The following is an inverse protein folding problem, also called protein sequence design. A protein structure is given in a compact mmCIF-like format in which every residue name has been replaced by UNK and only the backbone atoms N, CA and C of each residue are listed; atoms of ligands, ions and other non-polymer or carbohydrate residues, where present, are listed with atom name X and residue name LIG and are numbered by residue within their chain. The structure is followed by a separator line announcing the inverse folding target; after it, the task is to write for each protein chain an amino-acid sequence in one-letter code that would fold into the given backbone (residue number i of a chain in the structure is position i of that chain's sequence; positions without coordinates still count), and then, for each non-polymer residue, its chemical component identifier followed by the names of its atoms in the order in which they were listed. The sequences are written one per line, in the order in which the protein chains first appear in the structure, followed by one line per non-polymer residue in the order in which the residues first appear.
data_IF_738106658593
#
_entry.id   IF_738106658593
#
_cell.length_a   1.000
_cell.length_b   1.000
_cell.length_c   1.000
_cell.angle_alpha   90.00
_cell.angle_beta   90.00
_cell.angle_gamma   90.00
#
_symmetry.space_group_name_H-M   'P 1'
#
loop_
_entity.id
_entity.type
_entity.pdbx_description
1 polymer ?
#
# COMPACT_ATOMS: atom_id res chain seq x y z
N UNK A 1 3.73 -7.99 -4.29
CA UNK A 1 2.87 -7.16 -3.31
C UNK A 1 3.43 -7.75 -1.97
N UNK A 2 4.37 -8.92 -1.80
CA UNK A 2 4.61 -9.82 -0.63
C UNK A 2 4.98 -8.84 0.84
N UNK A 3 5.14 -7.85 0.40
CA UNK A 3 6.21 -7.65 1.55
C UNK A 3 5.61 -6.31 2.25
N UNK A 4 4.17 -5.52 1.94
CA UNK A 4 3.91 -4.70 2.40
C UNK A 4 2.35 -4.68 3.38
N UNK A 5 2.56 -4.72 4.70
CA UNK A 5 1.02 -5.48 5.43
C UNK A 5 0.36 -4.64 5.39
N UNK A 6 -0.07 -3.64 4.96
CA UNK A 6 -1.09 -2.65 5.74
C UNK A 6 -1.69 -2.22 4.77
N UNK A 7 -2.25 -2.51 3.64
CA UNK A 7 -2.92 -2.09 2.14
C UNK A 7 -4.62 -2.47 2.33
N UNK A 8 -5.09 -3.53 2.68
CA UNK A 8 -6.39 -3.51 2.54
C UNK A 8 -7.27 -2.51 2.33
N UNK A 9 -7.44 -1.85 3.33
CA UNK A 9 -7.98 -0.52 4.41
C UNK A 9 -7.68 0.49 3.14
N UNK A 10 -6.55 0.59 2.59
CA UNK A 10 -6.14 1.63 1.70
C UNK A 10 -6.24 1.48 0.29
N UNK A 11 -7.02 0.50 -0.24
CA UNK A 11 -6.65 0.09 -1.83
C UNK A 11 -7.90 0.57 -2.24
N UNK A 12 -8.59 1.39 -1.96
CA UNK A 12 -9.27 2.50 -2.79
C UNK A 12 -8.45 3.54 -2.92
N UNK A 13 -7.51 3.14 -2.20
CA UNK A 13 -6.11 4.94 -3.32
C UNK A 13 -4.96 4.15 -4.11
N UNK A 14 -5.63 4.10 -5.52
CA UNK A 14 -4.22 3.68 -6.51
C UNK A 14 -3.24 4.64 -6.25
N UNK A 15 -2.16 5.00 -5.65
CA UNK A 15 -1.17 5.80 -5.74
C UNK A 15 0.38 5.51 -6.43
N UNK A 16 0.46 4.58 -7.05
CA UNK A 16 1.21 4.34 -8.22
C UNK A 16 2.39 3.88 -7.25
N UNK A 17 2.58 4.34 -5.94
CA UNK A 17 4.17 4.80 -5.72
C UNK A 17 4.62 4.44 -4.72
N UNK A 18 4.15 3.21 -3.75
CA UNK A 18 4.63 2.15 -3.18
C UNK A 18 4.13 0.72 -3.45
N UNK A 19 4.61 0.27 -4.53
CA UNK A 19 4.93 -1.17 -4.39
C UNK A 19 5.81 -1.30 -4.78
N UNK A 20 6.15 -1.88 -2.77
CA UNK A 20 6.96 -2.46 -2.86
C UNK A 20 7.39 -3.72 -2.72
N UNK A 21 6.58 -4.10 -3.58
CA UNK A 21 6.49 -5.29 -4.86
C UNK A 21 7.50 -5.39 -5.82
N UNK A 22 9.07 -5.83 -5.23
CA UNK A 22 9.80 -5.95 -6.48
C UNK A 22 9.07 -7.24 -7.07
N UNK A 23 9.05 -6.85 -8.21
CA UNK A 23 8.30 -7.74 -9.29
C UNK A 23 9.19 -8.89 -9.21
N UNK A 24 8.79 -10.16 -9.04
CA UNK A 24 9.23 -11.56 -8.57
C UNK A 24 9.78 -11.65 -9.84
N UNK A 25 11.50 -12.09 -10.00
CA UNK A 25 12.13 -12.30 -10.63
C UNK A 25 13.34 -13.29 -10.79
N UNK A 26 13.80 -14.26 -12.33
CA UNK A 26 14.31 -15.12 -11.98
C UNK A 26 15.41 -15.18 -10.87
N UNK A 27 15.78 -15.57 -10.10
CA UNK A 27 16.43 -16.10 -8.82
C UNK A 27 16.30 -14.90 -7.48
N UNK A 28 15.18 -14.75 -7.58
CA UNK A 28 14.79 -13.86 -6.19
C UNK A 28 14.56 -15.61 -4.77
N UNK A 29 15.11 -14.87 -3.97
CA UNK A 29 14.47 -15.64 -2.81
C UNK A 29 13.78 -15.37 -1.28
N UNK A 30 12.63 -15.86 -1.37
CA UNK A 30 11.79 -15.05 -0.13
C UNK A 30 11.18 -16.38 0.66
N UNK A 31 11.24 -16.08 1.83
CA UNK A 31 11.03 -17.02 3.14
C UNK A 31 10.33 -16.30 4.00
N UNK A 32 9.19 -17.10 4.18
CA UNK A 32 8.34 -17.03 5.20
C UNK A 32 7.78 -17.50 6.37
N UNK A 33 7.67 -16.78 7.48
CA UNK A 33 7.18 -17.90 8.89
C UNK A 33 6.34 -17.37 9.52
N UNK A 34 5.31 -17.87 10.41
CA UNK A 34 4.58 -17.81 11.51
C UNK A 34 4.71 -18.30 12.56
N UNK A 35 4.75 -17.28 13.65
CA UNK A 35 5.22 -18.20 15.04
C UNK A 35 4.10 -17.70 15.78
N UNK A 36 3.23 -18.34 15.93
CA UNK A 36 1.66 -17.55 16.99
C UNK A 36 1.27 -16.51 16.33
N UNK A 37 0.84 -15.34 17.02
CA UNK A 37 0.95 -14.10 16.49
C UNK A 37 1.94 -13.46 15.74
N UNK A 38 3.37 -13.63 15.54
CA UNK A 38 4.05 -13.07 15.10
C UNK A 38 3.99 -13.91 13.71
N UNK A 39 4.29 -13.06 12.20
CA UNK A 39 4.36 -13.54 10.72
C UNK A 39 5.87 -12.48 10.72
N UNK A 40 6.45 -13.33 9.79
CA UNK A 40 8.29 -13.15 9.56
C UNK A 40 8.37 -13.48 8.13
N UNK A 41 8.88 -11.88 7.47
CA UNK A 41 9.12 -12.39 5.38
C UNK A 41 10.87 -11.83 5.46
N UNK A 42 11.44 -12.28 4.41
CA UNK A 42 12.46 -11.91 4.27
C UNK A 42 12.53 -12.32 2.35
N UNK A 43 13.02 -11.22 1.91
CA UNK A 43 13.47 -11.30 0.16
C UNK A 43 14.85 -10.98 0.16
N UNK A 44 15.13 -11.87 -0.76
CA UNK A 44 16.71 -11.66 -1.45
C UNK A 44 17.27 -11.84 -2.67
N UNK A 45 17.13 -10.64 -3.40
CA UNK A 45 17.29 -10.83 -4.84
C UNK A 45 18.78 -10.27 -5.33
N UNK A 46 20.06 -11.74 -5.48
CA UNK A 46 21.43 -10.74 -5.49
C UNK A 46 21.82 -9.91 -6.65
N UNK A 47 20.70 -9.92 -7.70
CA UNK A 47 21.48 -9.39 -9.10
C UNK A 47 20.14 -9.58 -10.06
N UNK A 48 19.13 -8.69 -9.89
CA UNK A 48 17.39 -8.41 -10.52
C UNK A 48 17.84 -8.38 -12.02
N UNK A 49 18.93 -7.14 -12.51
CA UNK A 49 19.20 -7.07 -13.61
C UNK A 49 20.60 -6.97 -13.57
N UNK A 50 21.13 -6.38 -15.17
CA UNK A 50 22.38 -6.14 -15.14
C UNK A 50 22.61 -4.93 -15.17
N UNK A 51 24.18 -4.90 -14.04
CA UNK A 51 24.26 -3.40 -13.48
C UNK A 51 23.68 -3.02 -12.52
N UNK A 52 22.54 -4.08 -12.08
CA UNK A 52 22.16 -3.57 -10.55
C UNK A 52 22.70 -4.44 -9.47
N UNK A 53 22.54 -4.23 -8.58
CA UNK A 53 22.81 -4.17 -6.79
C UNK A 53 21.76 -5.31 -6.18
N UNK A 54 22.10 -5.93 -5.06
CA UNK A 54 21.38 -6.65 -4.12
C UNK A 54 20.25 -6.15 -4.29
N UNK A 55 19.32 -6.20 -4.05
CA UNK A 55 18.13 -6.22 -3.60
C UNK A 55 17.44 -7.22 -2.39
N UNK A 56 16.98 -6.47 -1.11
CA UNK A 56 16.37 -7.27 -0.20
C UNK A 56 15.54 -6.51 0.76
N UNK A 57 14.17 -6.96 1.32
CA UNK A 57 13.14 -6.87 1.78
C UNK A 57 13.41 -7.84 3.25
N UNK A 58 12.80 -6.78 4.39
CA UNK A 58 12.00 -7.78 5.67
C UNK A 58 10.92 -6.77 5.69
N UNK A 59 9.73 -7.97 6.83
CA UNK A 59 8.88 -7.37 6.91
C UNK A 59 8.58 -8.11 8.09
N UNK A 60 7.74 -7.78 9.28
CA UNK A 60 7.36 -7.92 10.37
C UNK A 60 5.85 -7.57 10.81
N UNK A 61 5.04 -8.79 11.18
CA UNK A 61 3.66 -8.20 11.14
C UNK A 61 3.24 -9.35 12.82
N UNK A 62 2.81 -8.55 13.89
CA UNK A 62 2.38 -8.82 15.29
C UNK A 62 0.63 -8.80 15.51
N UNK A 63 0.13 -9.60 15.75
CA UNK A 63 -1.39 -9.43 16.17
C UNK A 63 -1.67 -9.96 17.27
N UNK A 64 -0.51 -10.18 17.84
CA UNK A 64 -0.72 -10.77 19.48
C UNK A 64 -1.30 -9.46 20.78
N UNK A 65 -1.18 -8.26 20.12
CA UNK A 65 -1.35 -7.31 20.99
C UNK A 65 -2.59 -7.54 21.92
N UNK A 66 -3.99 -7.20 20.79
CA UNK A 66 -5.15 -7.78 21.43
C UNK A 66 -6.09 -8.06 20.09
N UNK A 67 -7.24 -8.60 20.45
CA UNK A 67 -8.01 -8.73 19.18
C UNK A 67 -8.60 -7.78 17.96
N UNK A 68 -8.08 -7.85 17.10
CA UNK A 68 -8.42 -7.01 15.94
C UNK A 68 -7.24 -6.36 15.74
N UNK A 69 -5.92 -5.80 16.31
CA UNK A 69 -4.95 -5.34 16.49
C UNK A 69 -4.09 -6.01 15.69
N UNK A 70 -3.26 -5.53 14.65
CA UNK A 70 -2.29 -5.66 13.72
C UNK A 70 -1.01 -4.64 13.51
N UNK A 71 -0.29 -5.00 14.01
CA UNK A 71 0.89 -4.09 14.20
C UNK A 71 2.13 -4.34 12.66
N UNK A 72 2.59 -3.52 11.81
CA UNK A 72 3.14 -4.58 10.72
C UNK A 72 4.76 -3.14 10.49
N UNK A 73 5.90 -3.40 10.18
CA UNK A 73 7.21 -2.87 9.80
C UNK A 73 7.60 -3.76 9.17
N UNK A 74 8.34 -2.73 7.66
CA UNK A 74 9.09 -3.36 7.20
C UNK A 74 10.21 -2.52 5.89
N UNK A 75 10.60 -3.05 5.43
CA UNK A 75 11.75 -2.41 5.10
C UNK A 75 12.29 -2.88 3.52
N UNK A 76 12.49 -2.44 3.04
CA UNK A 76 12.89 -2.82 1.41
C UNK A 76 14.18 -1.90 0.62
N UNK A 77 14.95 -2.66 0.51
CA UNK A 77 16.37 -2.07 -0.12
C UNK A 77 16.65 -2.61 -1.75
N UNK A 78 16.03 -1.84 -2.75
CA UNK A 78 16.51 -1.92 -3.80
C UNK A 78 18.12 -2.09 -4.19
N UNK A 79 18.53 -1.71 -3.59
CA UNK A 79 20.36 -1.49 -3.56
C UNK A 79 20.69 -1.02 -4.34
N UNK A 80 20.13 0.30 -5.33
CA UNK A 80 20.52 1.00 -6.68
C UNK A 80 20.21 2.53 -6.74
N UNK A 81 17.88 2.51 -6.13
CA UNK A 81 17.45 3.43 -6.37
C UNK A 81 17.04 3.42 -5.24
N UNK A 82 16.14 3.28 -4.12
CA UNK A 82 15.80 3.80 -3.19
C UNK A 82 15.63 2.66 -1.70
N UNK A 83 15.40 3.33 -0.60
CA UNK A 83 15.52 2.54 0.43
C UNK A 83 13.93 3.05 1.31
N UNK A 84 13.16 1.75 1.23
CA UNK A 84 11.75 2.32 1.82
C UNK A 84 11.44 2.07 3.07
N UNK A 85 11.20 2.26 4.54
CA UNK A 85 10.80 2.23 5.40
C UNK A 85 9.45 2.44 5.74
N UNK A 86 8.87 1.28 5.87
CA UNK A 86 7.45 1.11 6.31
C UNK A 86 6.92 0.91 7.81
N UNK A 87 6.02 1.59 7.95
CA UNK A 87 4.97 0.80 9.69
C UNK A 87 3.83 1.33 9.44
N UNK A 88 3.33 0.01 10.28
CA UNK A 88 1.61 -0.07 10.18
C UNK A 88 0.96 -0.21 11.34
N UNK A 89 -0.52 0.30 10.97
CA UNK A 89 -1.16 -0.42 12.11
C UNK A 89 -2.59 -0.81 11.15
N UNK A 90 -3.29 -1.65 11.80
CA UNK A 90 -4.48 -2.45 11.10
C UNK A 90 -5.70 -2.63 12.58
N UNK A 91 -6.58 -2.54 12.43
CA UNK A 91 -7.94 -2.69 13.22
C UNK A 91 -8.92 -3.17 12.40
N UNK A 92 -9.33 -4.25 13.02
CA UNK A 92 -10.98 -5.03 12.79
C UNK A 92 -11.35 -5.04 14.12
N UNK A 93 -12.70 -4.27 13.81
CA UNK A 93 -13.66 -4.42 14.36
C UNK A 93 -15.31 -4.80 14.23
N UNK A 94 -15.78 -5.83 13.75
CA UNK A 94 -16.72 -6.47 13.63
C UNK A 94 -16.75 -6.41 12.13
N UNK A 95 -17.40 -5.97 11.51
CA UNK A 95 -17.39 -5.10 10.64
C UNK A 95 -16.53 -4.07 9.49
N UNK A 96 -16.29 -3.40 10.39
CA UNK A 96 -15.51 -2.42 10.60
C UNK A 96 -13.70 -2.58 10.08
N UNK A 97 -13.10 -2.31 9.34
CA UNK A 97 -11.51 -2.20 9.31
C UNK A 97 -10.79 -0.54 8.84
N UNK A 98 -10.08 -0.62 9.90
CA UNK A 98 -9.49 1.01 9.64
C UNK A 98 -7.87 0.31 9.61
N UNK A 99 -7.12 1.02 8.69
CA UNK A 99 -5.53 1.13 8.82
C UNK A 99 -4.81 2.60 8.79
N UNK A 100 -3.82 2.49 9.02
CA UNK A 100 -2.93 3.83 9.03
C UNK A 100 -1.29 3.04 8.65
N UNK A 101 -0.88 3.66 7.80
CA UNK A 101 0.48 3.15 7.11
C UNK A 101 1.29 4.60 6.89
N UNK A 102 2.63 4.60 7.39
CA UNK A 102 3.90 5.58 7.29
C UNK A 102 4.79 4.81 6.28
N UNK A 103 5.49 5.23 5.27
CA UNK A 103 6.35 5.56 4.41
C UNK A 103 7.27 6.24 4.38
N UNK A 104 8.28 6.08 4.59
CA UNK A 104 9.35 6.48 4.11
C UNK A 104 10.88 6.40 3.13
N UNK A 105 10.95 6.86 1.82
CA UNK A 105 11.26 6.56 0.49
C UNK A 105 12.27 7.57 0.30
N UNK A 106 13.53 6.78 0.87
CA UNK A 106 15.04 7.72 0.36
C UNK A 106 15.42 7.41 -0.40
N UNK A 107 16.07 7.93 -1.55
CA UNK A 107 16.58 7.95 -2.88
C UNK A 107 17.59 7.87 -3.15
N UNK A 108 18.82 7.19 -3.65
CA UNK A 108 20.42 6.91 -3.36
C UNK A 108 20.77 8.60 -4.35
N UNK A 109 19.73 8.05 -5.47
CA UNK A 109 20.09 9.26 -6.59
C UNK A 109 20.09 10.57 -6.20
N UNK A 110 20.62 11.54 -6.51
CA UNK A 110 20.55 13.49 -6.17
C UNK A 110 20.08 13.95 -7.01
N UNK A 111 19.52 12.95 -7.89
CA UNK A 111 18.20 13.66 -8.69
C UNK A 111 16.66 13.32 -8.27
N UNK A 112 16.71 12.03 -7.74
CA UNK A 112 15.47 12.00 -7.16
C UNK A 112 15.14 13.05 -5.57
N UNK A 113 13.98 12.85 -5.25
CA UNK A 113 13.18 13.30 -4.45
C UNK A 113 12.88 12.66 -2.95
N UNK A 114 13.37 12.87 -1.66
CA UNK A 114 12.90 11.74 -0.65
C UNK A 114 11.52 12.34 -0.70
N UNK A 115 10.87 11.04 -0.04
CA UNK A 115 9.58 10.95 0.12
C UNK A 115 9.03 10.73 1.72
N UNK A 116 8.05 11.44 2.13
CA UNK A 116 7.24 10.61 3.44
C UNK A 116 5.20 10.57 2.75
N UNK A 117 5.14 9.13 2.99
CA UNK A 117 4.24 9.07 2.61
C UNK A 117 3.09 8.52 3.55
N UNK A 118 2.08 9.13 3.32
CA UNK A 118 0.74 8.63 5.08
C UNK A 118 -0.39 7.61 4.68
N UNK A 119 -0.77 6.63 4.67
CA UNK A 119 -1.65 6.29 3.84
C UNK A 119 -2.95 6.24 5.22
N UNK A 120 -3.98 6.49 5.03
CA UNK A 120 -5.13 5.68 5.82
C UNK A 120 -6.07 5.92 5.43
N UNK A 121 -7.74 4.83 5.50
CA UNK A 121 -8.21 4.33 5.44
C UNK A 121 -9.53 3.65 6.10
N UNK A 122 -10.34 3.63 5.66
CA UNK A 122 -11.64 2.77 6.38
C UNK A 122 -12.14 1.73 5.21
N UNK A 123 -13.01 0.94 5.83
CA UNK A 123 -13.55 -0.17 5.24
C UNK A 123 -14.92 -0.42 6.30
N UNK A 124 -16.01 -0.39 5.71
CA UNK A 124 -17.16 -1.15 6.14
C UNK A 124 -18.02 -2.32 5.24
N UNK A 125 -18.23 -3.46 6.18
CA UNK A 125 -18.84 -4.63 5.30
C UNK A 125 -20.44 -3.81 5.84
N UNK A 126 -21.42 -3.25 4.95
CA UNK A 126 -22.79 -3.30 5.44
C UNK A 126 -23.36 -4.03 6.21
N UNK A 127 -23.40 -5.43 5.19
CA UNK A 127 -23.46 -6.78 4.88
C UNK A 127 -22.96 -7.75 4.57
N UNK A 128 -23.33 -9.03 4.11
CA UNK A 128 -22.98 -10.08 3.74
C UNK A 128 -22.53 -9.93 2.11
N UNK A 129 -23.47 -8.88 1.75
CA UNK A 129 -23.27 -8.44 0.06
C UNK A 129 -22.89 -7.00 -0.03
N UNK A 130 -22.55 -6.46 0.69
CA UNK A 130 -22.45 -4.64 0.29
C UNK A 130 -21.08 -4.21 1.36
N UNK A 131 -20.26 -3.77 0.61
CA UNK A 131 -19.11 -3.19 1.67
C UNK A 131 -19.16 -1.91 0.45
N UNK A 132 -18.11 -0.62 1.49
CA UNK A 132 -17.96 0.73 1.16
C UNK A 132 -16.79 0.90 2.13
N UNK A 133 -15.68 1.59 0.70
CA UNK A 133 -14.31 1.93 1.50
C UNK A 133 -14.09 3.50 0.84
N UNK A 134 -13.21 3.79 2.12
CA UNK A 134 -13.04 5.59 1.86
C UNK A 134 -11.46 5.48 2.71
N UNK A 135 -10.07 5.93 1.54
CA UNK A 135 -9.05 6.40 1.54
C UNK A 135 -8.54 7.37 1.13
N UNK A 136 -7.27 7.79 1.96
CA UNK A 136 -6.29 9.12 1.39
C UNK A 136 -4.76 8.62 1.13
N UNK A 137 -4.08 8.74 0.58
CA UNK A 137 -2.75 9.02 0.58
C UNK A 137 -2.12 10.52 0.67
N UNK A 138 -1.40 11.22 1.38
CA UNK A 138 -0.86 11.83 1.45
C UNK A 138 1.05 11.56 1.10
N UNK A 139 1.51 12.35 0.08
CA UNK A 139 2.92 12.33 0.11
C UNK A 139 3.70 14.12 0.27
N UNK A 140 4.77 13.82 0.84
CA UNK A 140 5.19 15.29 1.40
C UNK A 140 6.75 15.07 0.33
N UNK A 141 7.10 15.78 -0.36
CA UNK A 141 8.11 15.88 -1.27
C UNK A 141 9.71 16.42 -0.31
N UNK A 142 10.62 16.36 -0.24
CA UNK A 142 11.71 16.65 0.17
C UNK A 142 11.76 18.24 -0.32
N UNK A 143 11.47 19.86 0.02
CA UNK A 143 11.91 20.85 -0.62
C UNK A 143 11.26 21.20 -1.20
N UNK A 144 9.67 20.89 -1.35
CA UNK A 144 8.43 20.87 -1.47
C UNK A 144 8.03 21.53 -0.78
N UNK A 145 6.69 22.75 -1.36
CA UNK A 145 5.66 23.74 -0.35
C UNK A 145 4.51 22.49 -0.19
N UNK A 146 4.22 21.74 -1.30
CA UNK A 146 2.47 21.41 -1.24
C UNK A 146 2.93 19.26 -1.06
N UNK A 147 1.84 19.24 -0.76
CA UNK A 147 1.59 18.24 -0.93
C UNK A 147 0.96 17.53 -1.60
N UNK A 148 1.65 16.39 -2.11
CA UNK A 148 0.18 15.32 -3.35
C UNK A 148 -0.78 14.74 -2.55
N UNK A 149 -1.51 14.75 -2.92
CA UNK A 149 -3.10 14.10 -1.73
C UNK A 149 -3.78 13.07 -3.21
N UNK A 150 -4.12 11.78 -3.10
CA UNK A 150 -4.92 10.71 -3.63
C UNK A 150 -6.12 10.77 -2.04
N UNK A 151 -7.35 10.90 -2.80
CA UNK A 151 -8.39 10.35 -2.22
C UNK A 151 -9.29 9.09 -2.94
N UNK A 152 -9.96 8.49 -2.58
CA UNK A 152 -10.39 7.56 -2.66
C UNK A 152 -11.68 7.13 -2.09
N UNK A 153 -12.72 6.44 -2.75
CA UNK A 153 -14.04 5.72 -2.35
C UNK A 153 -14.38 4.59 -3.12
N UNK A 154 -15.06 3.87 -2.60
CA UNK A 154 -15.43 2.63 -3.59
C UNK A 154 -16.25 1.93 -2.54
N UNK A 155 -17.26 1.18 -3.37
CA UNK A 155 -18.44 0.60 -2.81
C UNK A 155 -18.33 -0.56 -4.12
N UNK A 156 -18.76 -1.74 -3.20
CA UNK A 156 -19.21 -3.01 -3.69
C UNK A 156 -19.90 -3.77 -3.29
N UNK A 157 -20.89 -3.90 -4.50
CA UNK A 157 -22.44 -5.44 -4.39
C UNK A 157 -22.50 -6.85 -4.83
N UNK A 158 -22.77 -7.78 -4.02
CA UNK A 158 -22.05 -9.11 -4.65
C UNK A 158 -23.67 -9.39 -4.58
N UNK A 159 -24.70 -10.34 -5.54
CA UNK A 159 -25.54 -10.51 -5.87
C UNK A 159 -25.46 -11.94 -6.35
N UNK A 160 -25.42 -13.29 -5.54
CA UNK A 160 -24.97 -14.78 -6.54
C UNK A 160 -24.09 -14.42 -6.68
N UNK A 161 -23.68 -14.71 -8.30
CA UNK A 161 -22.55 -14.97 -9.32
C UNK A 161 -21.94 -13.77 -9.61
N UNK A 162 -22.72 -12.32 -9.51
CA UNK A 162 -22.15 -11.30 -9.96
C UNK A 162 -22.17 -10.63 -8.81
N UNK A 163 -21.11 -9.82 -9.10
CA UNK A 163 -20.12 -8.74 -8.52
C UNK A 163 -20.43 -7.74 -9.16
N UNK A 164 -20.37 -6.11 -8.65
CA UNK A 164 -20.47 -5.02 -9.25
C UNK A 164 -19.67 -4.19 -8.12
N UNK A 165 -18.45 -3.49 -8.75
CA UNK A 165 -17.78 -2.65 -7.66
C UNK A 165 -17.77 -0.99 -8.80
N UNK A 166 -17.82 -0.02 -8.06
CA UNK A 166 -17.35 1.26 -8.19
C UNK A 166 -16.67 1.92 -7.16
N UNK A 167 -15.75 2.61 -8.31
CA UNK A 167 -14.89 3.86 -7.35
C UNK A 167 -14.69 5.19 -7.78
N UNK A 168 -13.71 5.96 -7.46
CA UNK A 168 -13.73 7.45 -7.58
C UNK A 168 -12.53 7.86 -6.99
N UNK A 169 -11.47 8.36 -7.79
CA UNK A 169 -10.62 8.67 -6.87
C UNK A 169 -10.18 10.18 -7.32
N UNK A 170 -9.54 11.23 -6.39
CA UNK A 170 -8.76 12.78 -7.04
C UNK A 170 -7.58 12.18 -6.23
N UNK A 171 -6.56 13.02 -7.35
CA UNK A 171 -5.32 13.67 -6.90
C UNK A 171 -4.88 14.78 -7.48
N UNK A 172 -4.62 15.93 -6.46
CA UNK A 172 -4.14 16.85 -5.79
C UNK A 172 -2.91 17.36 -5.75
N UNK A 173 -2.37 18.07 -6.34
CA UNK A 173 -0.98 18.47 -6.07
C UNK A 173 0.32 17.89 -6.72
N UNK A 174 0.08 17.20 -8.12
CA UNK A 174 0.90 15.99 -8.54
C UNK A 174 2.26 16.43 -8.23
N UNK A 175 2.87 15.58 -7.92
CA UNK A 175 4.75 15.47 -7.49
C UNK A 175 4.46 16.96 -6.59
N UNK A 176 3.80 17.10 -5.74
CA UNK A 176 4.20 18.27 -4.61
C UNK A 176 3.83 19.96 -5.33
N UNK A 177 2.94 19.98 -6.79
CA UNK A 177 3.16 21.11 -7.34
C UNK A 177 1.58 21.66 -7.16
N UNK A 178 1.29 22.61 -6.11
CA UNK A 178 -0.14 23.02 -6.44
C UNK A 178 -0.90 23.73 -7.63
N UNK A 179 -0.13 24.04 -8.65
CA UNK A 179 -0.66 24.46 -9.86
C UNK A 179 -0.94 23.61 -10.79
N UNK A 180 -0.87 22.01 -10.90
CA UNK A 180 -1.24 20.71 -11.36
C UNK A 180 -2.10 20.74 -11.16
N UNK A 181 -3.34 20.66 -12.34
CA UNK A 181 -4.38 20.20 -12.75
C UNK A 181 -4.40 18.52 -12.17
N UNK A 182 -5.62 19.11 -11.25
CA UNK A 182 -6.37 17.59 -10.31
C UNK A 182 -6.43 16.99 -11.19
N UNK A 183 -6.53 15.51 -11.07
CA UNK A 183 -6.77 14.27 -11.77
C UNK A 183 -8.09 13.42 -11.09
N UNK A 184 -9.02 13.53 -11.78
CA UNK A 184 -10.42 12.12 -11.09
C UNK A 184 -10.29 11.10 -12.04
N UNK A 185 -10.45 10.43 -11.73
CA UNK A 185 -10.73 8.83 -12.04
C UNK A 185 -12.33 8.35 -11.32
N UNK A 186 -12.99 7.55 -12.21
CA UNK A 186 -13.75 6.76 -12.22
C UNK A 186 -13.68 4.88 -12.55
N UNK A 187 -14.00 4.09 -11.58
CA UNK A 187 -13.63 3.03 -12.13
C UNK A 187 -15.09 2.36 -11.33
N UNK A 188 -15.40 1.58 -12.84
CA UNK A 188 -17.18 0.67 -12.59
C UNK A 188 -15.91 -0.67 -13.04
N UNK A 189 -16.69 -2.12 -11.98
CA UNK A 189 -16.11 -2.89 -12.55
C UNK A 189 -17.47 -3.91 -12.28
N UNK A 190 -17.62 -5.34 -13.36
CA UNK A 190 -18.46 -6.15 -13.05
C UNK A 190 -17.96 -7.32 -13.64
N UNK A 191 -18.02 -8.05 -12.82
CA UNK A 191 -17.84 -9.56 -12.39
C UNK A 191 -18.45 -10.59 -12.20
N UNK A 192 -18.56 -12.10 -13.23
CA UNK A 192 -19.84 -13.40 -13.06
C UNK A 192 -18.73 -14.38 -12.57
N UNK A 193 -19.07 -14.96 -11.83
CA UNK A 193 -18.69 -16.19 -11.53
C UNK A 193 -19.59 -17.87 -12.00
N UNK A 194 -19.13 -18.43 -12.81
CA UNK A 194 -19.90 -19.72 -13.23
C UNK A 194 -19.24 -20.72 -12.84
#
# INVERSE_FOLDING_TARGET
NAYTPVYEATDTVDSGLIDASGNAQAGQWGYDVSIGSLALSASYNPKPAAGKTTETGYAVVYSGLMDGLELSAARFDDGDEAENDTIGVKYTMGSVVAAYQVTNVDYEATTATDQDATHYGISVAVNDDFSVSAGQQKIEFDGKSDDETNTGFMASYTMGSISIGGGFNKLENKNGVNTATDVESSILNIAFSF
#
